data_IF_328868278295
#
_entry.id   IF_328868278295
#
_cell.length_a   1.000
_cell.length_b   1.000
_cell.length_c   1.000
_cell.angle_alpha   90.00
_cell.angle_beta   90.00
_cell.angle_gamma   90.00
#
_symmetry.space_group_name_H-M   'P 1'
#
loop_
_entity.id
_entity.type
_entity.pdbx_description
1 polymer ?
#
# COMPACT_ATOMS: atom_id res chain seq x y z
N UNK A 1 -16.07 12.19 -12.50
CA UNK A 1 -15.58 11.97 -11.44
C UNK A 1 -13.92 11.97 -11.73
N UNK A 2 -13.19 12.70 -11.32
CA UNK A 2 -11.53 12.90 -11.60
C UNK A 2 -10.94 11.82 -10.82
N UNK A 3 -11.31 10.74 -11.33
CA UNK A 3 -9.47 9.59 -10.97
C UNK A 3 -8.69 9.85 -10.58
N UNK A 4 -8.12 9.57 -9.42
CA UNK A 4 -7.17 10.41 -9.29
C UNK A 4 -5.84 9.92 -9.79
N UNK A 5 -5.38 10.50 -10.95
CA UNK A 5 -4.24 10.17 -11.56
C UNK A 5 -2.96 10.29 -10.54
N UNK A 6 -2.22 9.44 -11.05
CA UNK A 6 -0.69 10.19 -10.35
C UNK A 6 0.33 11.08 -10.73
N UNK A 7 0.55 11.48 -9.67
CA UNK A 7 1.33 13.00 -10.05
C UNK A 7 2.48 12.57 -10.78
N UNK A 8 3.51 13.25 -11.67
CA UNK A 8 4.60 12.67 -12.24
C UNK A 8 5.54 13.59 -11.95
N UNK A 9 6.23 13.24 -11.95
CA UNK A 9 7.43 14.47 -11.66
C UNK A 9 8.71 13.77 -12.69
N UNK A 10 9.68 14.17 -13.15
CA UNK A 10 11.30 13.58 -13.52
C UNK A 10 12.20 14.52 -12.73
N UNK A 11 13.11 14.09 -12.46
CA UNK A 11 14.40 15.02 -11.82
C UNK A 11 15.28 13.75 -11.49
N UNK A 12 16.50 14.59 -11.03
CA UNK A 12 17.99 13.78 -10.89
C UNK A 12 18.85 14.49 -9.77
N UNK A 13 19.42 13.55 -9.83
CA UNK A 13 20.43 13.99 -8.18
C UNK A 13 22.12 13.28 -8.83
N UNK A 14 22.91 13.68 -9.72
CA UNK A 14 23.64 13.97 -10.15
C UNK A 14 23.30 13.33 -11.66
N UNK A 15 23.91 12.21 -11.79
CA UNK A 15 23.50 11.06 -12.83
C UNK A 15 22.70 10.39 -12.69
N UNK A 16 22.44 10.22 -11.54
CA UNK A 16 21.00 9.41 -10.92
C UNK A 16 19.55 10.08 -11.94
N UNK A 17 19.17 9.19 -12.63
CA UNK A 17 17.58 9.87 -13.14
C UNK A 17 16.61 9.56 -13.04
N UNK A 18 15.71 10.01 -11.92
CA UNK A 18 14.37 9.83 -11.06
C UNK A 18 13.24 9.95 -11.93
N UNK A 19 12.14 9.16 -11.68
CA UNK A 19 11.25 9.19 -12.04
C UNK A 19 10.20 8.87 -11.26
N UNK A 20 9.73 10.38 -11.03
CA UNK A 20 8.77 10.33 -9.28
C UNK A 20 7.20 10.12 -9.33
N UNK A 21 6.84 9.01 -9.20
CA UNK A 21 5.12 9.23 -8.74
C UNK A 21 4.37 9.51 -7.40
N UNK A 22 3.58 10.12 -7.43
CA UNK A 22 3.20 10.07 -5.90
C UNK A 22 1.16 10.43 -6.39
N UNK A 23 0.48 9.44 -5.54
CA UNK A 23 -0.86 9.37 -5.47
C UNK A 23 -1.54 9.33 -4.35
N UNK A 24 -2.41 9.64 -3.99
CA UNK A 24 -3.74 9.76 -2.94
C UNK A 24 -4.15 8.98 -3.43
N UNK A 25 -4.38 7.47 -3.37
CA UNK A 25 -5.56 6.37 -3.84
C UNK A 25 -6.91 7.04 -3.88
N UNK A 26 -7.81 5.96 -4.15
CA UNK A 26 -9.49 5.89 -3.57
C UNK A 26 -9.46 5.58 -2.31
N UNK A 27 -10.08 6.55 -1.15
CA UNK A 27 -10.13 6.06 0.17
C UNK A 27 -11.58 5.00 1.03
N UNK A 28 -11.37 5.00 2.28
CA UNK A 28 -12.52 4.19 2.37
C UNK A 28 -12.41 2.75 1.84
N UNK A 29 -13.29 1.69 2.53
CA UNK A 29 -13.61 0.16 2.06
C UNK A 29 -14.51 -0.13 1.22
N UNK A 30 -15.51 0.75 0.73
CA UNK A 30 -16.57 0.86 -0.10
C UNK A 30 -16.02 0.76 -1.87
N UNK A 31 -14.73 1.70 -2.02
CA UNK A 31 -13.91 1.76 -3.30
C UNK A 31 -12.81 1.11 -2.92
N UNK A 32 -12.98 -0.47 -2.60
CA UNK A 32 -11.76 -1.36 -3.31
C UNK A 32 -11.28 -1.58 -4.78
N UNK A 33 -12.98 -1.38 -5.68
CA UNK A 33 -12.64 -1.64 -7.00
C UNK A 33 -11.52 -0.63 -7.45
N UNK A 34 -12.09 0.90 -7.19
CA UNK A 34 -11.82 1.78 -7.82
C UNK A 34 -10.14 1.73 -8.02
N UNK A 35 -10.10 1.44 -6.31
CA UNK A 35 -8.56 1.56 -5.28
C UNK A 35 -7.44 0.95 -6.46
N UNK A 36 -7.82 -0.03 -6.35
CA UNK A 36 -7.52 -1.40 -7.49
C UNK A 36 -6.79 -1.03 -8.67
N UNK A 37 -7.73 -0.50 -9.18
CA UNK A 37 -7.64 0.07 -10.56
C UNK A 37 -6.65 1.17 -11.11
N UNK A 38 -6.77 2.22 -10.10
CA UNK A 38 -5.87 3.23 -9.80
C UNK A 38 -4.82 2.74 -9.54
N UNK A 39 -4.59 1.55 -8.90
CA UNK A 39 -3.15 1.28 -8.24
C UNK A 39 -2.63 0.50 -9.50
N UNK A 40 -3.35 -0.26 -10.43
CA UNK A 40 -2.59 -1.00 -11.83
C UNK A 40 -2.52 0.29 -12.58
N UNK A 41 -2.76 1.52 -12.72
CA UNK A 41 -3.12 2.61 -13.50
C UNK A 41 -1.26 2.72 -13.51
N UNK A 42 -1.33 2.96 -11.93
CA UNK A 42 0.13 3.73 -11.59
C UNK A 42 1.57 2.34 -12.31
N UNK A 43 1.11 1.14 -12.10
CA UNK A 43 1.84 0.90 -12.39
C UNK A 43 2.22 0.06 -13.97
N UNK A 44 1.14 0.71 -14.40
CA UNK A 44 1.32 1.21 -15.93
C UNK A 44 2.09 1.92 -16.06
N UNK A 45 2.20 3.44 -15.40
CA UNK A 45 3.33 4.48 -15.56
C UNK A 45 4.13 4.28 -15.58
N UNK A 46 4.42 3.45 -14.24
CA UNK A 46 6.17 3.07 -13.60
C UNK A 46 6.73 2.22 -14.79
N UNK A 47 6.30 1.61 -15.49
CA UNK A 47 6.36 0.31 -16.24
C UNK A 47 6.97 1.21 -17.89
N UNK A 48 5.87 2.24 -17.86
CA UNK A 48 6.02 3.61 -18.75
C UNK A 48 7.63 4.01 -18.74
N UNK A 49 8.37 4.29 -18.40
CA UNK A 49 9.26 4.57 -17.78
C UNK A 49 10.97 4.47 -18.78
N UNK A 50 11.45 5.65 -19.55
CA UNK A 50 12.66 5.18 -20.18
C UNK A 50 13.59 4.77 -19.42
N UNK A 51 14.29 3.78 -20.28
CA UNK A 51 15.48 2.82 -19.74
C UNK A 51 16.69 3.59 -19.19
N UNK A 52 17.20 3.03 -17.92
CA UNK A 52 18.08 3.62 -17.34
C UNK A 52 17.73 4.55 -16.30
N UNK A 53 16.13 4.88 -16.05
CA UNK A 53 15.65 5.85 -15.11
C UNK A 53 14.90 4.94 -13.62
N UNK A 54 15.55 5.56 -12.69
CA UNK A 54 14.75 4.57 -11.30
C UNK A 54 13.50 5.42 -10.99
N UNK A 55 12.34 4.66 -11.16
CA UNK A 55 11.01 4.79 -11.04
C UNK A 55 10.75 4.49 -9.37
N UNK A 56 10.31 5.74 -8.72
CA UNK A 56 9.36 5.70 -7.25
C UNK A 56 8.25 5.72 -7.61
N UNK A 57 7.54 5.18 -6.93
CA UNK A 57 5.85 5.33 -6.64
C UNK A 57 5.38 5.39 -5.30
N UNK A 58 4.60 6.48 -5.06
CA UNK A 58 4.04 6.33 -3.61
C UNK A 58 3.27 7.22 -2.82
N UNK A 59 3.08 7.23 -1.97
CA UNK A 59 2.09 8.30 -1.41
C UNK A 59 0.94 7.65 -0.59
N UNK A 60 -0.57 8.20 -0.50
CA UNK A 60 -1.47 7.11 0.37
C UNK A 60 -2.38 6.69 -0.38
N UNK A 61 -1.70 5.39 -0.32
CA UNK A 61 -2.54 4.78 -1.15
C UNK A 61 -4.11 3.71 -0.65
N UNK A 62 -4.14 4.20 0.60
CA UNK A 62 -5.14 3.60 1.07
C UNK A 62 -5.69 1.96 0.65
N UNK A 63 -4.53 1.34 0.80
CA UNK A 63 -4.49 0.14 0.00
C UNK A 63 -4.82 -1.24 1.39
N UNK A 64 -5.30 -2.31 1.20
CA UNK A 64 -4.80 -3.47 2.42
C UNK A 64 -4.11 -4.58 1.40
N UNK A 65 -3.63 -5.61 2.39
CA UNK A 65 -2.86 -6.42 1.61
C UNK A 65 -3.09 -7.97 0.87
N UNK A 66 -4.20 -7.45 0.90
CA UNK A 66 -5.39 -8.31 -0.27
C UNK A 66 -5.61 -7.67 -1.59
N UNK A 67 -5.60 -6.74 -1.46
CA UNK A 67 -6.27 -5.56 -2.63
C UNK A 67 -4.17 -5.40 -3.51
N UNK A 68 -3.51 -5.68 -2.83
CA UNK A 68 -2.56 -5.74 -3.66
C UNK A 68 -1.62 -6.52 -4.16
N UNK A 69 -2.13 -7.92 -3.86
CA UNK A 69 -2.62 -9.81 -4.25
C UNK A 69 -3.45 -8.85 -5.83
N UNK A 70 -4.07 -8.76 -5.00
CA UNK A 70 -5.54 -8.26 -6.55
C UNK A 70 -4.91 -7.68 -7.52
N UNK A 71 -4.46 -6.58 -7.31
CA UNK A 71 -3.80 -5.82 -8.85
C UNK A 71 -2.84 -6.36 -9.21
N UNK A 72 -1.64 -7.26 -8.15
CA UNK A 72 -0.49 -8.18 -9.00
C UNK A 72 0.49 -6.78 -9.13
N UNK A 73 1.54 -6.85 -8.63
CA UNK A 73 2.88 -6.06 -7.98
C UNK A 73 3.49 -6.55 -9.20
N UNK A 74 4.34 -5.48 -10.49
CA UNK A 74 4.84 -6.03 -11.30
C UNK A 74 5.98 -6.75 -10.94
N UNK A 75 6.59 -7.61 -12.45
CA UNK A 75 7.87 -8.18 -12.32
C UNK A 75 8.77 -6.71 -12.43
N UNK A 76 10.02 -7.19 -11.79
CA UNK A 76 10.85 -5.94 -11.69
C UNK A 76 10.89 -4.64 -10.16
N UNK A 77 9.53 -4.62 -9.74
CA UNK A 77 8.86 -4.04 -8.61
C UNK A 77 9.14 -4.25 -7.52
N UNK A 78 9.10 -4.20 -6.54
CA UNK A 78 8.96 -4.47 -5.11
C UNK A 78 8.54 -2.85 -4.24
N UNK A 79 8.17 -3.62 -3.36
CA UNK A 79 7.64 -3.26 -2.48
C UNK A 79 8.86 -2.72 -1.62
N UNK A 80 9.22 -1.22 -0.56
CA UNK A 80 10.69 -0.67 -0.10
C UNK A 80 10.82 -1.63 1.44
N UNK A 81 9.37 -1.28 2.04
CA UNK A 81 9.55 -2.18 3.55
C UNK A 81 9.46 -3.38 3.20
N UNK A 82 8.90 -4.42 2.22
CA UNK A 82 9.40 -6.04 2.19
C UNK A 82 10.63 -5.92 1.66
N UNK A 83 10.95 -5.03 1.11
CA UNK A 83 12.84 -5.15 0.60
C UNK A 83 13.45 -5.29 1.54
N UNK A 84 13.33 -4.03 2.35
CA UNK A 84 14.11 -3.87 3.78
C UNK A 84 13.72 -4.38 5.09
N UNK A 85 13.39 -5.40 4.66
CA UNK A 85 12.91 -6.61 5.80
C UNK A 85 11.62 -6.76 6.88
N UNK A 86 11.20 -5.72 6.01
CA UNK A 86 9.46 -6.08 6.85
C UNK A 86 9.46 -5.70 8.55
N UNK A 87 10.10 -4.61 8.70
CA UNK A 87 10.54 -3.98 10.51
C UNK A 87 9.08 -3.84 10.76
N UNK A 88 8.45 -4.91 11.76
CA UNK A 88 7.33 -4.54 12.58
C UNK A 88 6.43 -2.61 13.23
N UNK A 89 8.33 -1.97 13.35
CA UNK A 89 7.83 -0.41 13.91
C UNK A 89 7.67 0.08 13.28
N UNK A 90 7.86 0.34 11.60
CA UNK A 90 7.25 0.73 10.77
C UNK A 90 6.31 -0.16 9.75
N UNK A 91 5.77 -0.81 10.38
CA UNK A 91 4.32 -1.62 9.41
C UNK A 91 2.94 -0.83 9.27
N UNK A 92 2.73 -0.70 10.57
CA UNK A 92 1.01 0.11 10.38
C UNK A 92 1.58 1.83 10.22
N UNK A 93 1.22 3.11 8.79
CA UNK A 93 1.29 4.12 9.08
C UNK A 93 0.20 4.87 9.08
N UNK A 94 -0.98 4.25 9.14
CA UNK A 94 -2.55 5.09 10.40
C UNK A 94 -2.45 4.02 11.24
N UNK A 95 -2.53 4.53 12.48
CA UNK A 95 -2.90 3.40 13.45
C UNK A 95 -3.28 4.32 14.62
N UNK A 96 -4.89 4.18 14.75
CA UNK A 96 -5.60 4.57 15.86
C UNK A 96 -5.62 4.51 16.96
N UNK A 97 -4.86 3.21 17.48
CA UNK A 97 -4.42 3.11 18.99
C UNK A 97 -3.12 3.94 19.88
N UNK A 98 -2.59 4.72 18.73
CA UNK A 98 -1.12 5.12 19.31
C UNK A 98 -1.43 7.03 18.48
N UNK A 99 -2.35 7.08 17.58
CA UNK A 99 -2.68 8.24 16.56
C UNK A 99 -4.21 8.77 17.50
N UNK A 100 -4.09 9.68 18.42
CA UNK A 100 -5.31 10.45 18.90
C UNK A 100 -6.00 11.97 18.08
N UNK A 101 -5.52 11.78 16.89
CA UNK A 101 -6.04 12.62 15.70
C UNK A 101 -7.46 12.23 15.49
N UNK A 102 -7.74 11.17 15.62
CA UNK A 102 -9.19 10.23 15.60
C UNK A 102 -9.51 9.32 16.51
N UNK A 103 -10.74 8.93 16.33
CA UNK A 103 -11.23 7.93 17.88
C UNK A 103 -11.97 6.74 17.13
N UNK A 104 -11.47 6.06 17.82
CA UNK A 104 -12.04 4.67 17.32
C UNK A 104 -13.74 4.73 17.36
N UNK A 105 -14.51 4.60 17.01
CA UNK A 105 -15.40 4.65 16.80
C UNK A 105 -16.39 3.47 17.52
N UNK A 106 -16.53 3.97 19.14
CA UNK A 106 -17.33 2.86 19.83
C UNK A 106 -18.36 1.91 19.26
N UNK A 107 -18.33 0.99 18.69
CA UNK A 107 -19.14 0.10 18.48
C UNK A 107 -19.74 -0.67 19.53
N UNK A 108 -21.27 -0.56 20.00
CA UNK A 108 -21.66 -0.56 20.50
C UNK A 108 -21.79 -2.19 21.20
N UNK A 109 -21.69 -2.02 22.98
CA UNK A 109 -21.42 -3.08 23.50
C UNK A 109 -22.49 -4.48 23.18
N UNK A 110 -22.15 -5.60 23.50
CA UNK A 110 -23.00 -6.47 22.37
C UNK A 110 -22.38 -7.54 22.66
N UNK A 111 -22.48 -8.70 23.26
CA UNK A 111 -22.25 -10.09 23.77
C UNK A 111 -20.65 -10.80 24.19
N UNK A 112 -20.85 -11.71 25.32
CA UNK A 112 -19.83 -12.61 25.60
C UNK A 112 -19.49 -14.00 24.27
N UNK A 113 -18.44 -14.28 24.27
CA UNK A 113 -17.99 -15.48 23.98
C UNK A 113 -16.54 -16.02 23.88
N UNK A 114 -16.28 -17.25 24.00
CA UNK A 114 -14.96 -17.80 24.82
C UNK A 114 -14.05 -18.22 23.91
N UNK A 115 -12.85 -18.04 23.91
CA UNK A 115 -11.16 -19.03 23.69
C UNK A 115 -11.30 -20.05 22.76
N UNK A 116 -10.88 -21.04 22.23
CA UNK A 116 -10.38 -21.68 21.94
C UNK A 116 -8.95 -22.02 20.97
N UNK A 117 -7.58 -22.24 21.29
CA UNK A 117 -6.33 -22.58 20.41
C UNK A 117 -6.50 -23.22 19.55
N UNK A 118 -5.47 -23.21 18.59
CA UNK A 118 -4.55 -24.08 18.00
C UNK A 118 -3.40 -23.60 17.13
N UNK A 119 -2.08 -24.29 17.15
CA UNK A 119 -0.97 -23.67 16.25
C UNK A 119 -0.86 -24.51 14.69
N UNK A 120 -0.32 -24.07 13.59
CA UNK A 120 0.89 -25.29 12.99
C UNK A 120 1.18 -24.11 11.45
N UNK A 121 2.99 -24.65 11.38
CA UNK A 121 3.10 -23.76 10.34
C UNK A 121 2.94 -23.52 8.71
N UNK A 122 4.13 -22.68 8.19
CA UNK A 122 4.28 -22.51 6.68
C UNK A 122 2.70 -22.46 5.67
N UNK A 123 3.05 -21.11 4.71
CA UNK A 123 3.44 -21.50 3.16
C UNK A 123 3.97 -19.94 2.56
N UNK A 124 4.66 -19.79 1.68
CA UNK A 124 4.97 -18.92 0.75
C UNK A 124 5.01 -17.54 1.27
N UNK A 125 6.03 -16.88 1.06
CA UNK A 125 6.45 -15.52 0.86
C UNK A 125 5.96 -14.84 -0.66
N UNK A 126 4.31 -14.80 -0.09
CA UNK A 126 3.91 -13.45 -1.18
C UNK A 126 2.76 -12.56 -0.28
N UNK A 127 3.77 -11.83 0.75
CA UNK A 127 2.92 -10.58 0.90
C UNK A 127 3.69 -9.01 0.37
N UNK A 128 2.78 -8.82 -0.40
CA UNK A 128 2.71 -7.23 -0.98
C UNK A 128 2.74 -5.99 -0.24
N UNK A 129 3.06 -4.97 -0.04
CA UNK A 129 2.59 -4.02 1.02
C UNK A 129 2.59 -2.80 1.05
N UNK A 130 1.60 -2.21 0.18
CA UNK A 130 1.30 -0.72 0.45
C UNK A 130 0.44 -0.50 1.72
N UNK A 131 0.88 0.28 2.31
CA UNK A 131 0.18 0.94 3.14
C UNK A 131 -0.76 0.30 4.54
N UNK A 132 -0.25 -0.30 5.95
CA UNK A 132 -1.13 -0.88 6.37
C UNK A 132 -1.79 0.15 7.72
N UNK A 133 -2.77 -0.56 7.99
CA UNK A 133 -3.97 0.28 8.66
C UNK A 133 -4.12 -0.46 9.81
N UNK A 134 -4.24 0.09 11.03
CA UNK A 134 -4.46 -0.40 12.32
C UNK A 134 -5.87 0.14 13.26
#
# INVERSE_FOLDING_TARGET
>A
MLSSRPVSLQAHIGDLKLHLLNSHLESTAEFARERVEQLKLAFTKMKGAAPGVTTLFGGDLNMRDKEVVQAGLPQGVVDLWEACGQRPECRYTWDTTRNTNKEIGKKGSGGIGVASSMSGPSTSSLANSLKRKR
#
